data_IF_566624737060
#
_entry.id   IF_566624737060
#
_cell.length_a   1.000
_cell.length_b   1.000
_cell.length_c   1.000
_cell.angle_alpha   90.00
_cell.angle_beta   90.00
_cell.angle_gamma   90.00
#
_symmetry.space_group_name_H-M   'P 1'
#
loop_
_entity.id
_entity.type
_entity.pdbx_description
1 polymer ?
#
# COMPACT_ATOMS: atom_id res chain seq x y z
N UNK A 1 -43.50 1.94 -45.07
CA UNK A 1 -44.61 3.53 -44.80
C UNK A 1 -44.68 4.35 -43.51
N UNK A 2 -44.79 5.51 -43.45
CA UNK A 2 -44.60 6.60 -43.29
C UNK A 2 -42.94 7.15 -42.97
N UNK A 3 -43.50 8.59 -42.87
CA UNK A 3 -42.47 9.67 -43.44
C UNK A 3 -42.50 10.84 -42.36
N UNK A 4 -41.51 12.14 -42.26
CA UNK A 4 -42.01 12.79 -42.08
C UNK A 4 -41.26 13.19 -40.51
N UNK A 5 -40.67 14.28 -40.00
CA UNK A 5 -40.78 15.32 -40.37
C UNK A 5 -39.13 16.11 -39.69
N UNK A 6 -38.88 17.41 -40.65
CA UNK A 6 -37.51 18.23 -40.77
C UNK A 6 -38.20 19.09 -39.98
N UNK A 7 -37.32 19.96 -39.06
CA UNK A 7 -37.13 21.45 -38.31
C UNK A 7 -35.63 21.24 -37.70
N UNK A 8 -34.70 22.00 -38.16
CA UNK A 8 -34.42 22.95 -38.78
C UNK A 8 -34.72 24.62 -37.60
N UNK A 9 -33.89 25.47 -37.15
CA UNK A 9 -32.38 25.78 -37.65
C UNK A 9 -32.07 26.91 -36.61
N UNK A 10 -30.88 27.41 -35.39
CA UNK A 10 -30.01 28.56 -35.51
C UNK A 10 -29.04 28.42 -34.97
N UNK A 11 -28.00 28.86 -36.26
CA UNK A 11 -26.50 29.40 -35.66
C UNK A 11 -26.14 30.13 -34.95
N UNK A 12 -25.69 29.74 -34.16
CA UNK A 12 -24.81 30.93 -33.02
C UNK A 12 -23.55 30.93 -32.97
N UNK A 13 -22.93 31.91 -32.67
CA UNK A 13 -21.61 32.39 -33.59
C UNK A 13 -20.15 31.75 -32.13
N UNK A 14 -19.14 31.87 -33.05
CA UNK A 14 -17.79 31.57 -31.96
C UNK A 14 -17.60 32.28 -30.96
N UNK A 15 -16.70 31.67 -30.10
CA UNK A 15 -15.67 32.58 -29.22
C UNK A 15 -14.54 31.35 -28.83
N UNK A 16 -13.48 31.84 -29.35
CA UNK A 16 -11.69 31.16 -29.02
C UNK A 16 -11.77 31.69 -27.47
N UNK A 17 -11.10 31.10 -26.98
CA UNK A 17 -10.40 31.48 -25.69
C UNK A 17 -9.14 30.33 -25.76
N UNK A 18 -8.09 31.18 -26.14
CA UNK A 18 -7.06 30.44 -25.86
C UNK A 18 -6.35 30.75 -24.16
N UNK A 19 -5.75 29.76 -23.19
CA UNK A 19 -5.64 30.23 -22.30
C UNK A 19 -4.88 29.08 -21.55
N UNK A 20 -3.95 28.54 -21.74
CA UNK A 20 -2.89 27.93 -20.38
C UNK A 20 -3.65 27.06 -19.28
N UNK A 21 -3.25 25.67 -19.30
CA UNK A 21 -2.71 25.06 -18.17
C UNK A 21 -3.27 25.31 -16.29
N UNK A 22 -3.94 24.57 -16.13
CA UNK A 22 -3.48 24.00 -15.26
C UNK A 22 -3.53 23.09 -14.58
N UNK A 23 -2.34 22.61 -13.91
CA UNK A 23 -2.00 21.68 -12.74
C UNK A 23 -2.72 19.78 -12.81
N UNK A 24 -2.01 19.58 -13.52
CA UNK A 24 -1.35 18.11 -12.70
C UNK A 24 -1.53 18.18 -11.45
N UNK A 25 -2.78 17.58 -10.47
CA UNK A 25 -2.91 17.63 -9.41
C UNK A 25 -2.38 16.49 -9.42
N UNK A 26 -0.99 16.36 -9.07
CA UNK A 26 -0.18 15.19 -8.09
C UNK A 26 -0.94 15.02 -6.91
N UNK A 27 -1.17 13.99 -6.78
CA UNK A 27 -1.55 13.10 -5.60
C UNK A 27 -0.16 13.22 -4.73
N UNK A 28 -0.36 13.82 -3.78
CA UNK A 28 0.98 13.82 -2.80
C UNK A 28 0.84 12.38 -2.43
N UNK A 29 1.48 11.40 -2.95
CA UNK A 29 2.01 10.30 -2.45
C UNK A 29 3.22 10.43 -1.66
N UNK A 30 2.88 10.62 -0.43
CA UNK A 30 3.96 10.71 0.41
C UNK A 30 5.31 9.71 0.17
N UNK A 31 6.49 10.12 0.13
CA UNK A 31 7.63 9.36 -0.35
C UNK A 31 7.43 7.96 0.58
N UNK A 32 7.92 7.49 -0.62
CA UNK A 32 7.98 5.44 -0.04
C UNK A 32 9.74 5.25 0.42
N UNK A 33 10.07 5.90 1.25
CA UNK A 33 11.10 6.30 2.18
C UNK A 33 11.24 5.54 3.36
N UNK A 34 12.27 4.51 4.05
CA UNK A 34 12.55 4.74 5.32
C UNK A 34 13.20 5.68 6.00
N UNK A 35 12.87 5.75 6.93
CA UNK A 35 13.35 7.03 7.96
C UNK A 35 14.40 6.59 8.69
N UNK A 36 14.64 5.43 8.76
CA UNK A 36 15.93 4.59 9.88
C UNK A 36 17.10 5.30 9.75
N UNK A 37 18.10 5.73 9.82
CA UNK A 37 19.30 6.55 10.09
C UNK A 37 20.40 6.17 10.51
N UNK A 38 20.21 5.64 11.56
CA UNK A 38 21.14 5.18 12.81
C UNK A 38 21.13 3.41 12.33
N UNK A 39 22.15 3.01 12.62
CA UNK A 39 23.42 1.70 12.46
C UNK A 39 22.57 0.95 13.50
N UNK A 40 21.97 1.01 14.06
CA UNK A 40 21.87 0.61 15.02
C UNK A 40 20.48 -0.48 14.93
N UNK A 41 19.25 0.68 14.51
CA UNK A 41 17.99 0.66 14.13
C UNK A 41 17.81 -0.04 12.86
N UNK A 42 18.97 -0.11 11.91
CA UNK A 42 18.86 -0.39 10.66
C UNK A 42 19.24 -2.25 10.99
N UNK A 43 20.17 -2.54 12.33
CA UNK A 43 20.33 -3.99 12.87
C UNK A 43 19.04 -4.53 13.18
N UNK A 44 18.93 -3.75 13.75
CA UNK A 44 17.38 -4.26 14.37
C UNK A 44 16.13 -4.79 13.74
N UNK A 45 15.62 -3.30 12.71
CA UNK A 45 15.21 -3.76 11.11
C UNK A 45 15.75 -5.45 10.65
N UNK A 46 16.67 -5.49 10.42
CA UNK A 46 17.35 -6.51 9.57
C UNK A 46 17.02 -8.09 10.50
N UNK A 47 17.64 -7.75 11.75
CA UNK A 47 17.02 -9.20 12.69
C UNK A 47 15.64 -9.44 13.21
N UNK A 48 14.92 -8.42 13.60
CA UNK A 48 13.44 -8.81 13.17
C UNK A 48 12.60 -9.45 12.05
N UNK A 49 13.08 -8.98 10.47
CA UNK A 49 12.26 -9.52 9.54
C UNK A 49 13.52 -10.72 9.37
N UNK A 50 14.54 -10.83 9.42
CA UNK A 50 14.61 -12.21 9.04
C UNK A 50 14.25 -13.76 10.52
N UNK A 51 14.16 -12.60 11.59
CA UNK A 51 13.26 -13.99 12.32
C UNK A 51 11.52 -14.16 11.87
N UNK A 52 11.14 -13.37 11.19
CA UNK A 52 9.70 -13.34 10.42
C UNK A 52 9.92 -14.62 9.16
N UNK A 53 10.80 -13.98 8.76
CA UNK A 53 11.25 -14.45 7.02
C UNK A 53 10.88 -15.97 7.76
N UNK A 54 11.70 -16.57 8.65
CA UNK A 54 12.02 -18.20 9.26
C UNK A 54 10.00 -18.52 9.85
N UNK A 55 9.63 -17.43 10.17
CA UNK A 55 7.98 -18.20 10.50
C UNK A 55 7.05 -18.19 9.66
N UNK A 56 7.60 -17.97 8.40
CA UNK A 56 6.37 -17.18 7.08
C UNK A 56 5.74 -19.03 6.65
N UNK A 57 4.30 -18.78 6.65
CA UNK A 57 3.96 -19.96 6.19
C UNK A 57 3.39 -19.51 4.77
N UNK A 58 3.07 -18.28 4.36
CA UNK A 58 2.50 -18.20 2.89
C UNK A 58 2.32 -16.70 3.23
N UNK A 59 2.83 -16.45 1.51
CA UNK A 59 2.76 -14.60 1.05
C UNK A 59 2.37 -14.94 0.20
N UNK A 60 1.03 -13.61 0.19
CA UNK A 60 0.31 -13.42 -0.99
C UNK A 60 0.16 -12.41 -1.80
N UNK A 61 0.24 -11.88 -2.82
CA UNK A 61 0.09 -10.28 -3.45
C UNK A 61 -1.72 -9.86 -3.39
N UNK A 62 -1.34 -8.86 -2.93
CA UNK A 62 -2.41 -7.82 -2.98
C UNK A 62 -2.68 -6.83 -4.04
N UNK A 63 -4.02 -6.10 -4.29
CA UNK A 63 -4.22 -5.04 -5.16
C UNK A 63 -3.35 -4.08 -4.25
N UNK A 64 -3.23 -3.97 -3.30
CA UNK A 64 -2.36 -2.45 -2.89
C UNK A 64 -1.23 -2.92 -1.97
N UNK A 65 -0.63 -4.53 -1.67
CA UNK A 65 0.02 -4.66 -1.24
C UNK A 65 0.73 -6.22 -0.96
N UNK A 66 1.16 -6.39 0.09
CA UNK A 66 1.48 -8.35 0.76
C UNK A 66 0.65 -8.41 2.10
N UNK A 67 0.06 -9.63 1.74
CA UNK A 67 0.14 -10.74 2.99
C UNK A 67 0.99 -11.49 3.70
N UNK A 68 0.63 -11.46 4.42
CA UNK A 68 1.82 -12.82 5.42
C UNK A 68 1.12 -13.45 6.10
N UNK A 69 1.19 -14.91 6.06
CA UNK A 69 0.81 -16.08 7.07
C UNK A 69 1.66 -16.60 7.95
N UNK A 70 1.32 -16.30 9.30
CA UNK A 70 2.06 -17.16 10.32
C UNK A 70 0.68 -17.90 11.57
N UNK A 71 1.23 -18.93 12.39
CA UNK A 71 0.86 -19.64 13.16
C UNK A 71 0.15 -18.81 14.39
N UNK A 72 -1.06 -18.63 14.66
CA UNK A 72 -1.31 -18.09 15.69
C UNK A 72 -1.08 -18.52 17.12
N UNK A 73 0.07 -17.79 17.41
CA UNK A 73 0.33 -17.55 19.02
C UNK A 73 0.53 -16.37 19.72
N UNK A 74 0.53 -16.26 20.73
CA UNK A 74 1.09 -14.81 21.43
C UNK A 74 2.42 -14.49 21.50
N UNK A 75 3.50 -15.53 21.14
CA UNK A 75 4.71 -15.32 20.49
C UNK A 75 5.15 -14.76 19.10
N UNK A 76 3.85 -14.88 18.30
CA UNK A 76 4.04 -14.61 17.15
C UNK A 76 3.39 -13.09 17.03
N UNK A 77 1.73 -12.88 17.76
CA UNK A 77 1.50 -11.82 17.67
C UNK A 77 2.26 -10.47 18.66
N UNK A 78 2.75 -10.61 19.53
CA UNK A 78 3.93 -10.10 20.05
C UNK A 78 5.13 -9.49 19.28
N UNK A 79 5.72 -10.25 17.81
CA UNK A 79 6.46 -10.19 17.21
C UNK A 79 6.45 -9.42 16.28
N UNK A 80 5.05 -9.72 15.70
CA UNK A 80 4.01 -9.10 14.11
C UNK A 80 4.01 -7.83 14.99
N UNK A 81 3.71 -7.54 16.33
CA UNK A 81 3.14 -6.40 17.18
C UNK A 81 4.48 -5.06 16.69
N UNK A 82 5.87 -6.13 17.61
CA UNK A 82 6.79 -5.37 17.61
C UNK A 82 7.40 -5.02 16.09
N UNK A 83 7.00 -5.91 15.58
CA UNK A 83 7.54 -5.40 14.06
C UNK A 83 6.61 -4.33 13.50
N UNK A 84 5.23 -4.13 13.43
CA UNK A 84 3.98 -3.18 13.61
C UNK A 84 5.03 -1.42 13.78
N UNK A 85 4.73 -2.12 15.38
CA UNK A 85 5.19 -0.78 16.48
C UNK A 85 6.75 -0.14 15.12
N UNK A 86 7.92 -0.72 14.90
CA UNK A 86 8.44 -0.28 14.36
C UNK A 86 8.52 0.86 13.33
N UNK A 87 8.02 -0.76 12.43
CA UNK A 87 7.92 -0.35 10.78
C UNK A 87 7.07 1.06 10.78
N UNK A 88 6.38 1.30 11.66
CA UNK A 88 5.13 2.77 11.64
C UNK A 88 5.91 3.98 11.77
N UNK A 89 7.13 3.87 12.69
CA UNK A 89 8.03 4.87 12.96
C UNK A 89 9.05 5.17 11.94
N UNK A 90 9.00 4.85 10.75
CA UNK A 90 10.52 4.31 9.55
C UNK A 90 8.98 4.65 8.69
N UNK A 91 8.22 3.81 7.96
CA UNK A 91 7.59 3.88 6.50
C UNK A 91 6.29 4.15 7.16
N UNK A 92 6.23 5.48 7.26
CA UNK A 92 4.98 6.40 7.45
C UNK A 92 3.82 6.35 6.69
N UNK A 93 3.99 5.46 5.22
CA UNK A 93 3.22 5.53 4.52
C UNK A 93 2.59 4.10 4.16
N UNK A 94 3.20 3.24 5.37
CA UNK A 94 2.25 2.03 5.23
C UNK A 94 1.04 1.85 6.22
N UNK A 95 -0.04 1.46 5.76
CA UNK A 95 -1.36 0.59 6.12
C UNK A 95 -1.26 -0.57 6.55
N UNK A 96 -1.20 -0.75 7.48
CA UNK A 96 -1.09 -2.10 8.27
C UNK A 96 -2.41 -2.97 8.70
N UNK A 97 -3.08 -4.32 8.61
CA UNK A 97 -3.77 -5.11 8.90
C UNK A 97 -3.28 -5.94 9.45
N UNK A 98 -3.72 -6.22 10.79
CA UNK A 98 -3.23 -7.80 11.58
C UNK A 98 -4.86 -8.33 11.19
N UNK A 99 -5.39 -9.67 11.40
CA UNK A 99 -6.32 -10.18 11.24
C UNK A 99 -5.94 -12.11 12.18
N UNK A 100 -6.70 -12.31 13.33
CA UNK A 100 -5.90 -12.83 13.98
C UNK A 100 -7.77 -14.11 13.48
N UNK A 101 -7.49 -14.96 13.58
CA UNK A 101 -8.59 -16.39 12.95
C UNK A 101 -8.99 -16.54 14.92
N UNK A 102 -9.91 -16.74 14.76
CA UNK A 102 -10.96 -17.53 16.22
C UNK A 102 -10.57 -19.01 16.43
N UNK A 103 -10.43 -19.41 15.61
CA UNK A 103 -10.06 -20.95 15.82
C UNK A 103 -8.12 -21.48 15.68
N UNK A 104 -8.05 -20.78 15.96
CA UNK A 104 -6.50 -20.97 16.27
C UNK A 104 -5.66 -21.49 15.07
N UNK A 105 -5.76 -21.28 13.88
CA UNK A 105 -5.43 -21.55 12.75
C UNK A 105 -4.30 -21.14 12.38
N UNK A 106 -4.36 -19.71 12.23
CA UNK A 106 -3.25 -18.55 11.53
C UNK A 106 -3.52 -17.44 12.01
N UNK A 107 -2.79 -16.24 11.75
CA UNK A 107 -2.67 -14.98 11.59
C UNK A 107 -2.22 -14.42 10.01
N UNK A 108 -3.09 -13.28 9.65
CA UNK A 108 -2.39 -12.21 9.03
C UNK A 108 -1.76 -11.06 9.31
N UNK A 109 -0.56 -10.94 8.22
CA UNK A 109 -0.36 -9.62 8.35
C UNK A 109 -0.33 -8.87 7.14
N UNK A 110 -1.53 -7.49 6.66
CA UNK A 110 -1.30 -7.22 5.53
C UNK A 110 -0.17 -5.85 5.55
N UNK A 111 0.49 -5.30 4.68
CA UNK A 111 1.37 -4.72 4.58
C UNK A 111 0.90 -3.73 3.19
N UNK A 112 0.03 -2.89 3.16
CA UNK A 112 -0.20 -1.89 2.12
C UNK A 112 -0.21 -0.44 1.67
N UNK A 113 0.01 0.25 0.76
CA UNK A 113 -0.27 1.89 0.55
C UNK A 113 -0.27 2.43 -0.45
N UNK A 114 0.56 3.56 -0.74
CA UNK A 114 0.22 4.17 -2.21
C UNK A 114 0.95 3.58 -3.39
N UNK A 115 1.08 4.01 -4.54
CA UNK A 115 1.82 3.27 -5.38
C UNK A 115 3.23 3.07 -5.30
N UNK A 116 4.11 2.37 -5.41
CA UNK A 116 5.57 1.82 -5.21
C UNK A 116 5.52 1.33 -4.13
N UNK A 117 4.62 0.62 -3.40
CA UNK A 117 4.48 -0.15 -2.60
C UNK A 117 4.90 -1.27 -2.37
N UNK A 118 4.25 -1.93 -3.39
CA UNK A 118 5.23 -3.35 -3.58
C UNK A 118 6.32 -4.02 -4.17
N UNK A 119 6.62 -2.37 -4.33
CA UNK A 119 8.12 -2.68 -4.71
C UNK A 119 9.10 -2.14 -3.47
N UNK A 120 8.70 -1.50 -3.06
CA UNK A 120 9.25 -1.05 -1.57
C UNK A 120 9.40 -2.36 -0.67
N UNK A 121 8.14 -3.15 -0.49
CA UNK A 121 8.25 -4.02 -0.19
C UNK A 121 9.31 -5.18 -0.62
N UNK A 122 9.39 -5.56 -1.65
CA UNK A 122 10.19 -6.76 -2.32
C UNK A 122 11.98 -6.21 -2.00
N UNK A 123 11.79 -5.28 -2.05
CA UNK A 123 13.78 -4.61 -1.84
C UNK A 123 13.98 -3.97 -0.50
N UNK A 124 12.91 -3.84 0.45
CA UNK A 124 13.12 -3.69 2.11
C UNK A 124 12.38 -3.90 3.02
N UNK A 125 11.36 -4.91 2.52
CA UNK A 125 11.10 -6.23 3.37
C UNK A 125 10.87 -7.50 2.99
N UNK A 126 12.27 -7.82 2.71
CA UNK A 126 12.46 -9.17 1.85
C UNK A 126 12.07 -10.43 2.99
N UNK A 127 10.87 -10.98 2.70
CA UNK A 127 10.44 -12.24 3.20
C UNK A 127 10.61 -13.20 2.07
#
# INVERSE_FOLDING_TARGET
>A
MKTIILSAVLATTANAVAGQTNDKQSMNSAPVTCKLTTPELQQRKKTVIAELKGLLLERTETLKGVKYKFENSDKMIDLVANFIKTERMCCSFFDFNLFVSADNGFMWLELSGPEGTKQFIKDEIDF
#
